data_IF_616921718340
#
_entry.id   IF_616921718340
#
_cell.length_a   1.000
_cell.length_b   1.000
_cell.length_c   1.000
_cell.angle_alpha   90.00
_cell.angle_beta   90.00
_cell.angle_gamma   90.00
#
_symmetry.space_group_name_H-M   'P 1'
#
loop_
_entity.id
_entity.type
_entity.pdbx_description
1 polymer ?
#
# COMPACT_ATOMS: atom_id res chain seq x y z
N UNK A 1 -49.49 -55.16 50.44
CA UNK A 1 -48.29 -54.66 49.13
C UNK A 1 -47.59 -53.50 49.60
N UNK A 2 -46.66 -53.73 50.69
CA UNK A 2 -46.45 -52.64 51.31
C UNK A 2 -44.80 -52.49 51.68
N UNK A 3 -44.05 -53.10 50.98
CA UNK A 3 -42.93 -52.81 51.03
C UNK A 3 -41.65 -51.69 49.94
N UNK A 4 -42.61 -50.95 48.91
CA UNK A 4 -41.77 -50.39 48.40
C UNK A 4 -41.46 -48.79 48.70
N UNK A 5 -42.18 -48.09 49.66
CA UNK A 5 -42.43 -47.01 49.91
C UNK A 5 -41.18 -46.58 50.88
N UNK A 6 -40.60 -47.56 51.50
CA UNK A 6 -39.23 -46.95 52.77
C UNK A 6 -38.04 -47.35 52.02
N UNK A 7 -37.75 -48.18 50.39
CA UNK A 7 -36.82 -48.23 50.17
C UNK A 7 -36.47 -46.91 49.05
N UNK A 8 -37.51 -46.64 48.77
CA UNK A 8 -37.84 -45.70 47.84
C UNK A 8 -37.41 -44.16 48.58
N UNK A 9 -37.42 -43.78 49.90
CA UNK A 9 -37.31 -42.83 50.62
C UNK A 9 -35.58 -43.10 51.79
N UNK A 10 -34.59 -44.34 51.60
CA UNK A 10 -34.13 -44.72 51.72
C UNK A 10 -32.77 -43.97 50.52
N UNK A 11 -33.30 -44.44 49.45
CA UNK A 11 -32.27 -44.06 48.41
C UNK A 11 -32.60 -42.31 47.95
N UNK A 12 -33.27 -41.50 47.80
CA UNK A 12 -33.14 -40.50 47.68
C UNK A 12 -32.70 -39.92 48.87
N UNK A 13 -33.28 -40.27 49.96
CA UNK A 13 -32.01 -39.29 51.21
C UNK A 13 -30.24 -39.51 50.91
N UNK A 14 -30.19 -40.73 50.58
CA UNK A 14 -28.61 -41.21 49.98
C UNK A 14 -28.31 -40.57 48.71
N UNK A 15 -29.40 -40.41 47.91
CA UNK A 15 -28.54 -39.35 46.51
C UNK A 15 -28.58 -38.07 46.69
N UNK A 16 -29.19 -37.59 48.09
CA UNK A 16 -29.28 -35.95 48.57
C UNK A 16 -27.69 -35.50 48.84
N UNK A 17 -27.82 -36.92 49.88
CA UNK A 17 -26.83 -36.96 50.60
C UNK A 17 -24.92 -37.42 49.85
N UNK A 18 -25.12 -37.09 48.31
CA UNK A 18 -24.20 -37.72 47.76
C UNK A 18 -24.13 -36.23 46.78
N UNK A 19 -25.36 -35.72 46.80
CA UNK A 19 -25.15 -34.42 45.85
C UNK A 19 -24.64 -32.98 46.84
N UNK A 20 -24.96 -33.06 48.10
CA UNK A 20 -24.47 -32.93 49.18
C UNK A 20 -22.46 -32.17 49.66
N UNK A 21 -22.47 -33.60 49.19
CA UNK A 21 -20.48 -34.28 48.77
C UNK A 21 -20.21 -33.70 48.07
N UNK A 22 -21.02 -34.00 46.36
CA UNK A 22 -20.42 -33.21 45.41
C UNK A 22 -20.46 -31.69 45.53
N UNK A 23 -21.05 -30.94 45.81
CA UNK A 23 -21.22 -29.62 46.23
C UNK A 23 -20.22 -28.77 47.10
N UNK A 24 -19.95 -29.76 47.95
CA UNK A 24 -18.88 -29.42 48.94
C UNK A 24 -17.26 -29.59 48.60
N UNK A 25 -17.40 -30.50 47.18
CA UNK A 25 -16.29 -31.17 46.26
C UNK A 25 -15.24 -30.28 45.37
N UNK A 26 -17.33 -29.88 45.40
CA UNK A 26 -16.80 -28.50 44.11
C UNK A 26 -15.52 -27.27 44.05
N UNK A 27 -14.82 -27.36 43.35
CA UNK A 27 -13.62 -26.37 43.40
C UNK A 27 -14.53 -25.14 43.46
N UNK A 28 -13.68 -24.60 44.66
CA UNK A 28 -14.38 -22.70 44.76
C UNK A 28 -13.83 -21.93 43.37
N UNK A 29 -14.79 -22.02 42.94
CA UNK A 29 -14.44 -20.96 41.41
C UNK A 29 -13.85 -19.98 42.13
N UNK A 30 -12.23 -19.73 41.87
CA UNK A 30 -11.64 -18.87 42.23
C UNK A 30 -12.18 -17.55 41.55
N UNK A 31 -12.76 -16.54 41.89
CA UNK A 31 -13.03 -15.37 40.97
C UNK A 31 -11.77 -15.12 40.65
N UNK A 32 -11.40 -15.10 39.37
CA UNK A 32 -10.27 -15.28 38.77
C UNK A 32 -10.63 -13.56 38.59
N UNK A 33 -9.19 -13.14 39.09
CA UNK A 33 -8.75 -11.69 39.34
C UNK A 33 -9.18 -10.82 37.86
N UNK A 34 -10.23 -10.21 37.39
CA UNK A 34 -10.35 -9.76 36.02
C UNK A 34 -9.26 -8.72 36.39
N UNK A 35 -8.10 -8.90 35.61
CA UNK A 35 -6.53 -8.28 34.97
C UNK A 35 -6.68 -7.25 35.28
N UNK A 36 -7.09 -5.73 35.90
CA UNK A 36 -7.76 -5.04 35.07
C UNK A 36 -6.37 -4.10 34.56
N UNK A 37 -6.25 -4.09 33.87
CA UNK A 37 -5.25 -3.66 32.61
C UNK A 37 -4.72 -2.41 32.98
N UNK A 38 -3.66 -1.88 33.53
CA UNK A 38 -3.33 -0.97 33.86
C UNK A 38 -3.29 0.10 33.05
N UNK A 39 -4.05 1.67 33.20
CA UNK A 39 -3.86 2.35 31.88
C UNK A 39 -2.95 2.85 31.05
N UNK A 40 -1.86 1.97 31.39
CA UNK A 40 -0.37 1.89 30.26
C UNK A 40 -0.62 1.01 29.89
N UNK A 41 -1.12 -0.23 30.06
CA UNK A 41 -0.91 -1.14 29.46
C UNK A 41 -2.50 -1.23 27.96
N UNK A 42 -3.70 -0.37 28.56
CA UNK A 42 -4.51 -0.10 27.76
C UNK A 42 -3.79 0.87 26.51
N UNK A 43 -2.97 1.90 26.89
CA UNK A 43 -2.14 3.32 26.31
C UNK A 43 -1.81 2.64 25.47
N UNK A 44 -0.60 1.42 25.61
CA UNK A 44 0.45 0.69 24.54
C UNK A 44 0.03 0.20 23.53
N UNK A 45 -1.33 -0.50 23.77
CA UNK A 45 -1.99 -1.51 23.33
C UNK A 45 -2.55 -0.64 21.63
N UNK A 46 -3.57 0.17 22.31
CA UNK A 46 -4.25 0.89 21.72
C UNK A 46 -2.96 1.79 20.71
N UNK A 47 -1.79 2.23 21.15
CA UNK A 47 -0.84 2.90 20.18
C UNK A 47 0.00 1.45 19.31
N UNK A 48 0.11 0.98 19.96
CA UNK A 48 0.99 -0.77 18.97
C UNK A 48 0.03 -0.94 17.25
N UNK A 49 -1.84 -0.54 18.10
CA UNK A 49 -2.40 -0.82 16.94
C UNK A 49 -2.60 -0.40 16.08
N UNK A 50 -2.72 1.20 16.54
CA UNK A 50 -2.64 2.46 15.53
C UNK A 50 -1.87 2.43 14.23
N UNK A 51 -0.15 2.52 15.01
CA UNK A 51 0.79 2.05 14.62
C UNK A 51 1.06 1.22 13.61
N UNK A 52 0.58 -0.12 14.08
CA UNK A 52 0.77 -0.93 12.61
C UNK A 52 -0.06 -0.36 11.68
N UNK A 53 -1.36 -0.41 11.92
CA UNK A 53 -2.26 0.19 10.48
C UNK A 53 -2.38 1.36 10.11
N UNK A 54 -1.08 2.48 10.22
CA UNK A 54 -0.63 3.32 9.46
C UNK A 54 0.86 2.84 9.07
N UNK A 55 1.29 1.80 9.34
CA UNK A 55 2.47 1.50 8.90
C UNK A 55 1.96 0.89 7.09
N UNK A 56 0.99 -0.24 8.06
CA UNK A 56 0.44 -1.22 6.93
C UNK A 56 -0.41 -0.67 5.89
N UNK A 57 -1.08 0.87 5.81
CA UNK A 57 -1.89 1.13 5.18
C UNK A 57 -0.93 2.37 4.12
N UNK A 58 0.14 3.29 5.00
CA UNK A 58 0.79 3.56 4.41
C UNK A 58 2.01 2.88 3.58
N UNK A 59 2.51 2.10 3.91
CA UNK A 59 3.18 1.28 2.93
C UNK A 59 2.44 0.18 1.95
N UNK A 60 1.65 0.22 1.77
CA UNK A 60 0.34 -0.25 0.91
C UNK A 60 0.55 0.85 -0.18
N UNK A 61 -0.08 2.23 0.38
CA UNK A 61 -0.21 3.32 -0.55
C UNK A 61 1.15 3.69 -1.34
N UNK A 62 2.01 3.23 -0.98
CA UNK A 62 3.28 3.43 -1.53
C UNK A 62 3.29 2.16 -3.11
N UNK A 63 2.84 1.59 -2.96
CA UNK A 63 3.17 0.26 -4.04
C UNK A 63 2.54 0.80 -5.31
N UNK A 64 1.11 1.68 -4.62
CA UNK A 64 0.60 2.08 -6.09
C UNK A 64 0.81 3.89 -6.38
N UNK A 65 0.90 4.43 -5.90
CA UNK A 65 0.96 5.60 -6.07
C UNK A 65 3.16 5.77 -6.19
N UNK A 66 3.73 5.30 -6.47
CA UNK A 66 5.03 5.43 -6.99
C UNK A 66 5.03 5.10 -8.01
N UNK A 67 4.15 3.94 -8.86
CA UNK A 67 4.19 3.62 -10.09
C UNK A 67 3.56 4.72 -10.95
N UNK A 68 2.26 5.10 -10.37
CA UNK A 68 1.47 5.61 -11.14
C UNK A 68 1.82 7.88 -10.90
N UNK A 69 2.11 8.23 -10.22
CA UNK A 69 2.45 9.41 -10.00
C UNK A 69 3.83 9.63 -9.72
N UNK A 70 4.87 9.19 -9.12
CA UNK A 70 5.74 9.71 -8.77
C UNK A 70 6.68 9.17 -9.47
N UNK A 71 7.06 7.88 -10.46
CA UNK A 71 7.43 8.08 -11.68
C UNK A 71 7.67 8.42 -12.93
N UNK A 72 6.16 9.09 -13.10
CA UNK A 72 6.21 9.87 -14.24
C UNK A 72 6.24 11.12 -13.62
N UNK A 73 6.79 12.07 -12.50
CA UNK A 73 7.10 13.07 -11.98
C UNK A 73 8.51 13.42 -12.11
N UNK A 74 9.48 11.86 -11.62
CA UNK A 74 10.81 11.63 -11.63
C UNK A 74 11.08 12.38 -13.22
N UNK A 75 10.42 10.83 -14.10
CA UNK A 75 10.86 10.73 -15.36
C UNK A 75 10.62 12.25 -15.83
N UNK A 76 9.88 13.31 -15.59
CA UNK A 76 9.30 14.42 -16.21
C UNK A 76 10.47 15.44 -15.84
N UNK A 77 11.05 15.54 -14.67
CA UNK A 77 12.07 16.38 -13.84
C UNK A 77 13.52 15.99 -14.77
N UNK A 78 13.66 14.52 -14.69
CA UNK A 78 14.93 13.97 -15.10
C UNK A 78 15.23 14.90 -16.88
N UNK A 79 13.93 14.67 -17.63
CA UNK A 79 14.42 15.24 -19.22
C UNK A 79 14.77 16.35 -18.85
N UNK A 80 14.45 17.49 -17.78
CA UNK A 80 15.34 18.96 -17.67
C UNK A 80 14.72 19.69 -18.95
N UNK A 81 12.82 19.74 -18.39
CA UNK A 81 12.38 20.69 -19.50
C UNK A 81 12.64 22.43 -19.06
N UNK A 82 12.27 23.16 -20.07
CA UNK A 82 12.64 24.57 -19.97
C UNK A 82 11.41 25.28 -19.01
N UNK A 83 11.90 26.39 -18.36
CA UNK A 83 10.66 26.44 -17.49
C UNK A 83 10.19 27.42 -17.73
N UNK A 84 10.33 28.23 -19.19
CA UNK A 84 9.47 29.20 -19.62
C UNK A 84 9.48 28.94 -20.58
N UNK A 85 8.22 28.85 -21.24
CA UNK A 85 7.09 28.47 -22.32
C UNK A 85 8.38 29.24 -24.08
N UNK A 86 8.47 27.79 -25.29
CA UNK A 86 8.89 28.36 -26.53
C UNK A 86 7.67 28.44 -27.43
N UNK A 87 7.82 28.73 -28.36
CA UNK A 87 6.74 28.46 -29.40
C UNK A 87 6.91 27.32 -30.40
N UNK A 88 6.34 26.37 -30.51
CA UNK A 88 6.30 25.30 -31.28
C UNK A 88 5.27 25.54 -32.54
N UNK A 89 5.77 25.03 -33.41
CA UNK A 89 4.94 24.59 -34.99
C UNK A 89 4.77 23.45 -35.23
N UNK A 90 3.62 22.89 -35.31
CA UNK A 90 3.34 21.75 -35.47
C UNK A 90 3.66 21.49 -37.73
N UNK A 91 4.42 20.17 -37.67
CA UNK A 91 4.72 19.99 -38.91
C UNK A 91 3.37 18.94 -39.55
N UNK A 92 3.64 18.23 -38.75
CA UNK A 92 2.48 16.72 -39.52
C UNK A 92 1.70 16.28 -38.52
N UNK A 93 0.59 15.78 -38.80
CA UNK A 93 0.10 14.40 -37.81
C UNK A 93 -0.54 13.65 -38.69
N UNK A 94 -0.14 12.33 -37.77
CA UNK A 94 -0.44 11.01 -38.67
C UNK A 94 -1.23 10.05 -37.71
N UNK A 95 -1.91 9.53 -37.64
CA UNK A 95 -3.17 8.66 -37.36
C UNK A 95 -2.48 7.61 -37.79
N UNK A 96 -2.38 6.59 -36.47
CA UNK A 96 -1.58 5.02 -37.09
C UNK A 96 -3.20 4.18 -36.15
N UNK A 97 -3.05 3.19 -37.23
CA UNK A 97 -3.76 2.15 -36.44
C UNK A 97 -3.02 0.65 -36.51
N UNK A 98 -2.87 -0.33 -35.33
CA UNK A 98 -2.15 -1.48 -34.91
C UNK A 98 -0.74 -1.18 -34.09
N UNK A 99 -1.15 -2.50 -33.77
CA UNK A 99 0.00 -2.72 -32.53
C UNK A 99 1.92 -2.19 -32.78
N UNK A 100 2.32 -2.77 -33.63
CA UNK A 100 3.42 -2.46 -34.06
C UNK A 100 3.61 -1.01 -34.74
N UNK A 101 2.89 -0.62 -35.48
CA UNK A 101 2.87 0.79 -35.66
C UNK A 101 2.63 1.84 -34.58
N UNK A 102 2.14 1.17 -33.67
CA UNK A 102 2.04 2.27 -32.20
C UNK A 102 2.62 2.17 -31.25
N UNK A 103 3.94 2.53 -31.51
CA UNK A 103 5.20 2.51 -30.31
C UNK A 103 4.92 3.36 -29.34
N UNK A 104 4.10 4.62 -29.87
CA UNK A 104 3.94 5.73 -28.58
C UNK A 104 2.64 6.17 -29.18
N UNK A 105 2.21 7.70 -28.39
CA UNK A 105 1.23 8.13 -29.27
C UNK A 105 1.69 9.86 -28.62
N UNK A 106 1.11 10.40 -28.89
CA UNK A 106 0.98 12.20 -28.48
C UNK A 106 0.16 12.34 -27.25
N UNK A 107 -0.94 12.00 -27.53
CA UNK A 107 -2.15 11.71 -26.51
C UNK A 107 -2.88 10.26 -26.31
N UNK A 108 -3.25 9.56 -25.32
CA UNK A 108 -3.83 8.53 -25.02
C UNK A 108 -4.72 8.97 -23.78
N UNK A 109 -6.04 8.12 -23.81
CA UNK A 109 -6.85 7.86 -22.64
C UNK A 109 -6.66 6.89 -22.39
N UNK A 110 -6.14 6.91 -20.80
CA UNK A 110 -5.67 5.98 -19.91
C UNK A 110 -4.19 5.82 -19.85
N UNK A 111 -3.57 5.22 -18.99
CA UNK A 111 -1.79 5.16 -18.72
C UNK A 111 -2.10 3.42 -19.65
N UNK A 112 -3.34 3.25 -18.37
CA UNK A 112 -2.63 1.39 -18.72
C UNK A 112 -3.42 0.76 -19.84
N UNK A 113 -3.98 1.23 -20.90
CA UNK A 113 -4.80 0.63 -22.47
C UNK A 113 -3.92 0.25 -23.04
N UNK A 114 -3.92 -0.71 -23.96
CA UNK A 114 -3.29 -1.48 -25.06
C UNK A 114 -3.66 -0.23 -26.15
N UNK A 115 -2.55 -0.01 -26.66
CA UNK A 115 -2.32 1.05 -28.11
C UNK A 115 -2.79 0.10 -29.62
N UNK A 116 -4.06 0.20 -29.48
CA UNK A 116 -4.34 0.11 -30.54
C UNK A 116 -4.69 1.37 -31.99
N UNK A 117 -5.09 2.65 -31.83
CA UNK A 117 -5.07 3.73 -32.42
C UNK A 117 -4.12 5.06 -31.98
N UNK A 118 -2.96 5.20 -32.50
CA UNK A 118 -2.21 6.12 -32.09
C UNK A 118 -2.16 7.63 -32.82
N UNK A 119 -2.07 8.39 -32.13
CA UNK A 119 -1.97 10.02 -33.31
C UNK A 119 -0.44 9.98 -32.97
N UNK A 120 0.71 10.59 -33.97
CA UNK A 120 1.45 10.83 -33.83
C UNK A 120 1.58 12.33 -34.08
N UNK A 121 1.70 13.47 -33.51
CA UNK A 121 1.94 14.96 -33.94
C UNK A 121 3.71 15.30 -33.60
N UNK A 122 4.01 15.52 -34.85
CA UNK A 122 5.67 16.13 -35.17
C UNK A 122 5.64 17.56 -35.11
N UNK A 123 6.40 18.43 -34.30
CA UNK A 123 6.53 19.54 -34.06
C UNK A 123 8.00 19.86 -34.54
N UNK A 124 8.21 21.12 -34.53
CA UNK A 124 9.35 21.90 -34.39
C UNK A 124 9.26 23.14 -33.79
N UNK A 125 10.22 23.67 -32.97
CA UNK A 125 10.26 24.44 -31.64
C UNK A 125 11.16 25.25 -31.76
N UNK A 126 11.52 26.56 -31.12
CA UNK A 126 12.57 27.49 -31.43
C UNK A 126 13.27 27.25 -30.27
N UNK A 127 14.83 27.09 -30.01
CA UNK A 127 15.54 26.95 -29.15
C UNK A 127 15.80 28.22 -28.00
N UNK A 128 15.95 28.93 -29.15
CA UNK A 128 16.37 30.64 -28.35
C UNK A 128 15.56 31.09 -27.18
N UNK A 129 16.01 31.65 -25.82
CA UNK A 129 14.79 32.29 -25.16
C UNK A 129 14.58 32.99 -25.60
N UNK A 130 13.01 33.26 -26.38
CA UNK A 130 11.95 34.15 -26.57
C UNK A 130 11.20 34.50 -25.40
N UNK A 131 10.43 36.18 -25.28
CA UNK A 131 10.23 36.60 -24.73
C UNK A 131 8.87 36.80 -25.58
N UNK A 132 7.60 35.55 -25.23
CA UNK A 132 6.34 35.69 -25.98
C UNK A 132 5.76 36.95 -25.56
N UNK A 133 5.56 37.96 -26.20
CA UNK A 133 4.80 38.77 -26.10
C UNK A 133 3.37 38.41 -25.78
N UNK A 134 2.88 38.69 -24.73
CA UNK A 134 1.55 38.62 -23.97
C UNK A 134 0.83 39.07 -25.31
N UNK A 135 0.96 39.96 -26.26
CA UNK A 135 -0.20 41.40 -27.06
C UNK A 135 0.12 40.40 -28.72
N UNK A 136 0.29 39.67 -28.57
CA UNK A 136 0.59 39.23 -30.14
C UNK A 136 -0.73 37.97 -30.23
N UNK A 137 -1.50 37.75 -31.27
CA UNK A 137 -2.35 36.86 -31.93
C UNK A 137 -1.39 36.34 -33.06
N UNK A 138 -1.16 36.65 -33.83
CA UNK A 138 -0.39 36.23 -35.42
C UNK A 138 1.12 35.64 -34.82
N UNK A 139 1.44 34.82 -34.90
CA UNK A 139 2.92 34.04 -34.61
C UNK A 139 3.41 34.33 -35.29
N UNK A 140 2.76 33.94 -36.97
CA UNK A 140 3.48 33.36 -38.12
C UNK A 140 4.90 34.24 -38.53
N UNK A 141 4.27 35.28 -39.18
CA UNK A 141 5.78 36.23 -38.76
C UNK A 141 6.87 36.13 -38.14
N UNK A 142 6.35 35.84 -36.76
CA UNK A 142 7.41 36.19 -35.49
C UNK A 142 7.85 34.81 -36.00
N UNK A 143 7.53 33.33 -36.37
CA UNK A 143 8.17 32.08 -36.18
C UNK A 143 9.18 31.71 -37.11
N UNK A 144 8.96 32.86 -38.22
CA UNK A 144 9.23 32.58 -39.82
C UNK A 144 10.96 33.07 -39.28
N UNK A 145 11.31 34.41 -38.78
CA UNK A 145 12.29 34.77 -38.45
C UNK A 145 13.40 33.95 -37.96
N UNK A 146 12.84 33.09 -37.08
CA UNK A 146 13.53 32.62 -36.60
C UNK A 146 13.95 30.83 -37.11
N UNK A 147 15.87 30.31 -36.98
CA UNK A 147 15.69 28.67 -37.02
C UNK A 147 14.98 27.82 -36.32
N UNK A 148 14.59 27.03 -36.94
CA UNK A 148 13.11 25.92 -36.03
C UNK A 148 14.55 24.56 -36.13
N UNK A 149 14.02 24.09 -34.69
CA UNK A 149 15.10 22.88 -34.45
C UNK A 149 14.56 21.48 -35.72
N UNK A 150 15.13 20.66 -35.23
CA UNK A 150 14.33 19.59 -35.81
C UNK A 150 13.30 18.91 -35.02
N UNK A 151 13.11 18.15 -36.14
CA UNK A 151 11.84 17.52 -35.94
C UNK A 151 11.42 16.77 -34.61
N UNK A 152 10.76 17.06 -33.81
CA UNK A 152 10.17 16.78 -32.43
C UNK A 152 8.89 16.43 -32.30
N UNK A 153 9.12 15.12 -31.02
CA UNK A 153 7.54 14.93 -30.93
C UNK A 153 7.05 15.45 -29.65
N UNK A 154 5.49 15.92 -29.92
CA UNK A 154 4.81 16.50 -29.14
C UNK A 154 3.92 15.31 -28.50
N UNK A 155 3.81 15.47 -26.92
CA UNK A 155 3.62 14.64 -26.15
C UNK A 155 2.33 15.62 -24.91
N UNK A 156 1.51 15.22 -24.87
CA UNK A 156 0.40 16.02 -23.40
C UNK A 156 0.98 15.74 -22.09
N UNK A 157 1.89 14.98 -22.16
CA UNK A 157 3.17 14.91 -20.99
C UNK A 157 4.05 13.28 -21.39
N UNK A 158 5.27 12.95 -20.48
CA UNK A 158 6.46 12.62 -20.74
C UNK A 158 6.23 11.34 -20.69
N UNK A 159 4.57 10.43 -20.57
CA UNK A 159 4.05 9.34 -20.54
C UNK A 159 3.06 9.35 -21.61
N UNK A 160 2.61 10.65 -22.35
CA UNK A 160 1.69 10.40 -24.06
C UNK A 160 0.33 10.12 -23.50
N UNK A 161 0.13 10.14 -22.05
CA UNK A 161 -1.19 9.76 -21.58
C UNK A 161 -1.68 10.28 -20.40
N UNK A 162 -3.54 10.57 -20.38
CA UNK A 162 -3.82 10.72 -18.76
C UNK A 162 -5.44 10.46 -19.21
N UNK A 163 -6.37 10.84 -18.20
CA UNK A 163 -7.54 10.77 -18.00
C UNK A 163 -8.37 12.21 -17.61
N UNK A 164 -9.72 12.00 -18.76
CA UNK A 164 -10.48 12.84 -18.13
C UNK A 164 -11.18 13.13 -16.86
N UNK A 165 -11.19 14.69 -16.48
CA UNK A 165 -11.39 15.63 -17.28
C UNK A 165 -9.77 16.33 -17.69
N UNK A 166 -8.93 16.02 -17.02
CA UNK A 166 -7.62 16.59 -17.40
C UNK A 166 -7.17 16.95 -18.65
N UNK A 167 -6.98 15.41 -19.18
CA UNK A 167 -6.79 15.23 -20.60
C UNK A 167 -7.85 14.49 -21.31
N UNK A 168 -8.44 15.44 -22.38
CA UNK A 168 -9.23 14.60 -23.09
C UNK A 168 -8.39 14.56 -24.49
N UNK A 169 -8.08 13.71 -25.19
CA UNK A 169 -7.10 13.29 -26.69
C UNK A 169 -7.96 13.77 -27.64
N UNK A 170 -9.45 13.96 -27.85
CA UNK A 170 -10.20 14.91 -28.81
C UNK A 170 -9.83 16.40 -29.07
N UNK A 171 -9.76 16.71 -27.60
CA UNK A 171 -9.32 18.39 -28.20
C UNK A 171 -8.21 18.59 -28.10
N UNK A 172 -7.09 17.43 -27.90
CA UNK A 172 -5.97 18.11 -27.71
C UNK A 172 -5.22 17.30 -29.44
N UNK A 173 -5.92 16.59 -30.00
CA UNK A 173 -5.34 16.58 -31.39
C UNK A 173 -6.40 17.66 -31.88
N UNK A 174 -7.04 18.21 -31.85
CA UNK A 174 -8.17 19.13 -32.80
C UNK A 174 -7.25 20.75 -32.63
N UNK A 175 -6.75 20.81 -31.46
CA UNK A 175 -5.56 21.78 -31.56
C UNK A 175 -4.72 21.82 -32.12
N UNK A 176 -4.01 21.05 -31.25
CA UNK A 176 -2.63 21.03 -31.49
C UNK A 176 -1.78 19.87 -32.61
N UNK A 177 -3.04 18.98 -33.17
CA UNK A 177 -2.74 18.42 -34.49
C UNK A 177 -2.89 18.69 -35.87
N UNK A 178 -3.05 20.56 -36.01
CA UNK A 178 -3.53 20.91 -37.38
C UNK A 178 -2.33 21.23 -37.82
N UNK A 179 -1.53 21.24 -38.98
CA UNK A 179 -0.33 21.56 -39.76
C UNK A 179 -0.22 23.10 -39.06
N UNK A 180 0.78 23.59 -39.58
CA UNK A 180 0.88 25.04 -39.13
C UNK A 180 0.13 25.82 -38.09
N UNK A 181 0.13 25.07 -36.85
CA UNK A 181 -0.68 25.66 -35.72
C UNK A 181 0.63 25.96 -34.93
N UNK A 182 0.45 27.10 -34.24
CA UNK A 182 1.73 28.10 -33.73
C UNK A 182 1.31 27.61 -31.71
N UNK A 183 2.09 27.36 -30.97
CA UNK A 183 1.33 27.14 -29.57
C UNK A 183 3.02 27.42 -28.68
N UNK A 184 2.57 28.15 -27.37
CA UNK A 184 3.90 27.49 -26.44
C UNK A 184 3.73 25.92 -26.02
N UNK A 185 5.10 26.07 -25.66
CA UNK A 185 5.61 24.76 -25.71
C UNK A 185 6.62 24.51 -24.96
N UNK A 186 6.90 23.39 -24.03
CA UNK A 186 8.21 22.91 -23.47
C UNK A 186 9.51 22.22 -23.99
N UNK A 187 10.22 22.68 -24.54
CA UNK A 187 11.05 20.94 -24.96
C UNK A 187 12.39 21.20 -23.96
N UNK A 188 12.73 19.74 -23.89
CA UNK A 188 13.80 19.03 -23.01
C UNK A 188 14.67 19.11 -23.24
N UNK A 189 15.91 19.98 -22.61
CA UNK A 189 17.25 20.72 -22.45
C UNK A 189 18.12 19.43 -22.91
N UNK A 190 17.90 18.18 -22.69
CA UNK A 190 18.57 16.85 -22.35
C UNK A 190 18.50 16.21 -24.07
N UNK A 191 17.30 15.94 -24.29
CA UNK A 191 16.64 15.01 -25.39
C UNK A 191 15.56 15.75 -26.44
N UNK A 192 16.15 16.68 -27.61
CA UNK A 192 15.39 17.46 -28.11
C UNK A 192 14.24 17.25 -28.83
N UNK A 193 14.19 15.74 -29.00
CA UNK A 193 12.68 14.86 -29.53
C UNK A 193 11.79 14.72 -29.18
N UNK A 194 11.53 15.40 -27.88
CA UNK A 194 10.64 15.44 -26.82
C UNK A 194 10.09 16.72 -26.65
N UNK A 195 8.80 17.25 -26.55
CA UNK A 195 8.44 18.52 -26.19
C UNK A 195 7.20 18.54 -25.86
N UNK A 196 6.53 19.40 -24.62
CA UNK A 196 5.50 19.30 -23.73
C UNK A 196 4.43 20.44 -23.89
N UNK A 197 3.33 20.05 -24.22
CA UNK A 197 2.63 21.25 -24.08
C UNK A 197 2.36 22.38 -22.82
N UNK A 198 2.42 21.69 -21.56
CA UNK A 198 2.46 22.15 -20.54
C UNK A 198 3.35 21.64 -19.68
N UNK A 199 4.46 21.86 -18.54
CA UNK A 199 5.42 22.29 -17.63
C UNK A 199 5.14 22.77 -16.96
N UNK A 200 5.15 22.66 -15.22
CA UNK A 200 5.74 23.07 -14.45
C UNK A 200 6.30 22.82 -13.11
N UNK A 201 7.55 22.89 -13.14
CA UNK A 201 8.12 22.24 -11.76
C UNK A 201 7.76 21.72 -11.08
N UNK A 202 7.43 23.12 -10.12
CA UNK A 202 6.58 22.65 -8.88
C UNK A 202 6.36 22.08 -8.76
N UNK A 203 4.74 21.92 -9.35
CA UNK A 203 4.08 20.78 -9.56
C UNK A 203 4.48 19.47 -9.33
N UNK A 204 5.58 19.22 -10.27
CA UNK A 204 5.69 18.31 -10.21
C UNK A 204 6.98 17.57 -8.71
N UNK A 205 7.30 18.31 -8.46
CA UNK A 205 7.94 18.61 -7.09
C UNK A 205 7.02 18.34 -5.99
N UNK A 206 6.04 19.19 -5.89
CA UNK A 206 4.82 19.28 -4.74
C UNK A 206 4.44 17.82 -5.17
N UNK A 207 3.73 16.90 -6.07
CA UNK A 207 3.73 15.61 -6.48
C UNK A 207 4.79 14.87 -5.55
N UNK A 208 5.77 14.69 -5.96
CA UNK A 208 6.81 13.69 -5.41
C UNK A 208 7.00 14.11 -3.68
N UNK A 209 6.70 15.14 -2.58
CA UNK A 209 6.96 15.32 -1.70
C UNK A 209 5.57 15.00 -1.06
N UNK A 210 4.58 15.18 -1.85
CA UNK A 210 2.99 14.42 -0.99
C UNK A 210 2.88 12.83 -1.17
N UNK A 211 3.12 12.59 -2.32
CA UNK A 211 2.89 11.08 -2.65
C UNK A 211 3.93 10.20 -2.45
N UNK A 212 5.03 10.41 -2.30
CA UNK A 212 6.12 9.87 -1.99
C UNK A 212 6.69 9.68 -0.06
N UNK A 213 7.47 10.95 -0.83
CA UNK A 213 8.04 11.66 0.99
C UNK A 213 7.46 11.71 2.28
N UNK A 214 6.02 11.86 2.20
CA UNK A 214 5.15 11.96 3.11
C UNK A 214 4.95 10.92 3.71
N UNK A 215 4.16 9.77 2.60
CA UNK A 215 3.82 8.86 3.33
C UNK A 215 4.94 7.49 3.65
N UNK A 216 6.31 7.53 2.86
CA UNK A 216 7.43 7.47 3.90
C UNK A 216 8.27 7.51 4.91
N UNK A 217 8.15 8.64 5.08
CA UNK A 217 8.59 9.55 6.77
C UNK A 217 7.95 8.89 7.81
N UNK A 218 5.94 8.44 7.57
CA UNK A 218 4.88 8.15 8.59
C UNK A 218 5.34 6.81 8.48
N UNK A 219 5.64 5.71 7.34
CA UNK A 219 5.92 4.25 7.48
C UNK A 219 7.54 3.96 8.13
N UNK A 220 8.15 5.17 8.13
CA UNK A 220 9.16 4.77 8.95
C UNK A 220 9.34 5.77 10.19
N UNK A 221 8.89 6.26 10.66
CA UNK A 221 8.43 6.89 11.99
C UNK A 221 7.67 5.71 12.54
N UNK A 222 7.02 5.02 11.79
CA UNK A 222 5.83 4.00 12.79
C UNK A 222 6.35 3.07 12.77
N UNK A 223 7.24 2.42 12.11
CA UNK A 223 8.56 0.99 11.84
C UNK A 223 9.16 1.38 13.17
N UNK A 224 10.11 2.43 12.99
CA UNK A 224 10.91 2.61 14.21
C UNK A 224 10.01 2.51 15.73
N UNK A 225 8.88 2.80 15.63
CA UNK A 225 8.41 3.03 17.05
C UNK A 225 7.73 1.66 17.72
N UNK A 226 7.60 0.89 16.25
CA UNK A 226 7.31 -0.26 16.85
C UNK A 226 8.51 -1.20 17.29
N UNK A 227 9.63 -0.90 16.34
CA UNK A 227 11.00 -2.01 16.92
C UNK A 227 11.01 -1.18 17.88
N UNK A 228 11.48 -0.12 18.55
CA UNK A 228 11.77 0.61 20.07
C UNK A 228 10.51 -0.58 20.71
N UNK A 229 9.23 -0.12 21.09
CA UNK A 229 8.29 -0.71 21.83
C UNK A 229 8.14 -2.38 21.80
N UNK A 230 9.00 -2.97 20.67
CA UNK A 230 8.05 -4.37 20.68
C UNK A 230 10.22 -4.96 21.30
N UNK A 231 10.98 -4.06 21.12
CA UNK A 231 12.69 -4.56 21.90
C UNK A 231 12.62 -4.35 23.10
N UNK A 232 12.03 -3.18 23.72
CA UNK A 232 11.85 -3.08 24.83
C UNK A 232 10.75 -3.96 25.80
N UNK A 233 10.14 -4.24 25.03
CA UNK A 233 9.01 -4.84 25.84
C UNK A 233 9.89 -6.31 25.85
N UNK A 234 10.34 -7.27 24.72
CA UNK A 234 11.19 -8.51 25.24
C UNK A 234 12.57 -8.17 26.11
N UNK A 235 13.10 -6.96 26.26
CA UNK A 235 14.21 -6.97 27.61
C UNK A 235 13.65 -6.74 28.81
N UNK A 236 11.98 -6.08 28.87
CA UNK A 236 11.20 -6.30 30.12
C UNK A 236 11.13 -7.55 30.74
N UNK A 237 10.27 -8.68 29.55
CA UNK A 237 9.65 -9.92 30.13
C UNK A 237 10.74 -10.73 30.46
N UNK A 238 12.43 -10.62 29.78
CA UNK A 238 13.39 -11.44 30.45
C UNK A 238 13.73 -11.48 31.73
N UNK A 239 13.90 -9.72 32.01
CA UNK A 239 14.52 -9.60 33.46
C UNK A 239 13.21 -10.40 34.25
N UNK A 240 12.04 -10.23 34.11
CA UNK A 240 10.92 -10.65 34.83
C UNK A 240 10.52 -12.08 35.30
N UNK A 241 11.34 -12.90 34.72
CA UNK A 241 10.90 -14.18 34.80
C UNK A 241 12.25 -14.89 35.58
N UNK A 242 13.28 -13.86 35.30
CA UNK A 242 14.68 -14.37 36.16
C UNK A 242 15.10 -13.97 37.33
N UNK A 243 13.67 -13.31 38.17
CA UNK A 243 12.95 -12.69 39.62
C UNK A 243 11.56 -13.81 40.41
N UNK A 244 11.32 -14.62 39.36
CA UNK A 244 10.48 -15.31 39.95
C UNK A 244 10.96 -17.15 40.12
N UNK A 245 11.75 -17.25 40.37
CA UNK A 245 12.11 -18.81 40.91
C UNK A 245 11.56 -18.95 42.14
N UNK A 246 10.68 -18.99 42.83
CA UNK A 246 10.57 -19.69 43.96
C UNK A 246 11.47 -21.01 43.89
N UNK A 247 12.46 -20.87 44.98
CA UNK A 247 13.63 -21.95 45.47
C UNK A 247 12.52 -22.83 46.72
N UNK A 248 11.50 -23.56 45.81
CA UNK A 248 11.44 -24.54 45.90
C UNK A 248 11.77 -25.47 46.75
N UNK A 249 11.98 -25.66 48.22
CA UNK A 249 12.78 -26.92 49.24
C UNK A 249 11.22 -27.87 48.93
N UNK A 250 11.49 -28.92 48.42
CA UNK A 250 10.41 -30.02 48.68
C UNK A 250 11.08 -30.98 50.00
N UNK A 251 9.95 -30.93 51.11
CA UNK A 251 10.27 -31.49 52.22
C UNK A 251 10.57 -32.93 51.35
N UNK A 252 11.84 -33.48 51.90
CA UNK A 252 12.19 -35.33 51.23
C UNK A 252 11.04 -35.75 51.77
N UNK A 253 10.27 -37.04 51.50
CA UNK A 253 9.39 -38.00 52.04
C UNK A 253 10.51 -38.80 51.86
N UNK A 254 11.20 -39.92 52.59
CA UNK A 254 11.91 -41.13 52.38
C UNK A 254 10.94 -41.95 52.55
N UNK A 255 10.33 -42.79 51.51
CA UNK A 255 10.28 -44.13 51.74
C UNK A 255 9.44 -44.73 50.43
N UNK A 256 9.90 -45.82 50.07
CA UNK A 256 9.63 -47.08 49.09
C UNK A 256 9.14 -46.95 47.96
N UNK A 257 10.31 -47.70 47.07
CA UNK A 257 10.05 -48.87 45.92
C UNK A 257 9.45 -48.14 44.43
N UNK A 258 10.39 -48.17 43.61
CA UNK A 258 10.46 -49.09 42.33
C UNK A 258 9.20 -48.74 41.84
N UNK A 259 9.71 -48.05 40.09
CA UNK A 259 9.95 -48.50 39.09
C UNK A 259 9.84 -47.53 38.17
N UNK A 260 10.83 -47.43 37.22
CA UNK A 260 11.05 -46.79 35.84
C UNK A 260 9.78 -46.91 35.10
N UNK A 261 9.30 -45.93 34.06
CA UNK A 261 9.41 -46.53 32.55
C UNK A 261 9.17 -44.89 32.09
N UNK A 262 10.13 -44.83 31.29
CA UNK A 262 9.82 -43.27 30.03
C UNK A 262 9.59 -44.24 29.15
N UNK A 263 8.43 -43.29 28.42
CA UNK A 263 7.98 -43.61 27.08
C UNK A 263 7.62 -42.27 26.31
N UNK A 264 8.29 -41.82 25.40
CA UNK A 264 8.17 -40.43 24.56
C UNK A 264 7.94 -41.57 23.36
N UNK A 265 7.59 -41.07 22.35
CA UNK A 265 7.16 -41.68 20.73
C UNK A 265 5.71 -41.26 20.42
N UNK A 266 5.35 -40.35 20.31
CA UNK A 266 4.91 -40.19 18.53
C UNK A 266 3.61 -41.12 17.92
N UNK A 267 2.47 -40.84 17.16
CA UNK A 267 2.60 -39.72 16.30
C UNK A 267 0.92 -39.67 15.66
N UNK A 268 0.44 -38.62 14.70
CA UNK A 268 -0.43 -38.42 13.74
C UNK A 268 -1.99 -39.14 13.95
N UNK A 269 -2.49 -38.28 13.97
CA UNK A 269 -4.13 -37.82 13.36
C UNK A 269 -4.34 -38.38 11.67
N UNK A 270 -5.11 -37.75 11.33
CA UNK A 270 -6.73 -38.59 11.40
C UNK A 270 -7.47 -39.15 10.41
N UNK A 271 -9.21 -39.72 10.67
CA UNK A 271 -9.78 -40.09 9.40
C UNK A 271 -11.43 -39.75 10.03
N UNK A 272 -11.74 -39.32 8.96
CA UNK A 272 -13.23 -39.12 8.34
C UNK A 272 -13.57 -39.97 7.46
N UNK A 273 -14.62 -40.82 7.54
CA UNK A 273 -15.47 -41.13 7.03
C UNK A 273 -16.49 -42.23 7.19
N UNK A 274 -17.93 -41.76 7.27
CA UNK A 274 -18.97 -41.84 6.25
C UNK A 274 -19.64 -43.50 6.65
N UNK A 275 -20.92 -43.24 7.29
CA UNK A 275 -21.75 -43.68 7.57
C UNK A 275 -22.56 -44.40 6.12
N UNK A 276 -23.47 -45.89 6.61
CA UNK A 276 -24.83 -46.14 6.29
C UNK A 276 -24.66 -47.42 5.47
N UNK A 277 -25.81 -48.61 5.33
CA UNK A 277 -25.68 -49.46 6.65
C UNK A 277 -26.04 -50.65 5.62
N UNK A 278 -26.13 -51.83 6.31
CA UNK A 278 -26.58 -53.23 5.70
C UNK A 278 -27.79 -53.71 5.34
N UNK A 279 -28.46 -54.66 4.74
CA UNK A 279 -29.51 -55.35 4.28
C UNK A 279 -29.45 -55.95 5.68
#
# INVERSE_FOLDING_TARGET
MRSGSSELLLEQQQQELRLRKLRELAPKKKNGNRRFRSWRERVRFYSTSTLAFFSVTAGASLLFLVPLYVDPAISTLSHDFIEQPTLCTTTRRENLIGIFNCSWSSCREGCTSDLYRCVHIYVTFIEQNITIPENMTDFTNYTAEWEQSDEATLLVNIKGCGYPPTVTCSKFNAFYGLPGAIFPCYYSRKNKTVVMTSYNHDDQVNMIIHFFAIPFVITMISSIALCVMHCDCRCKKDRSHRRNRPQSRRPRIDNLSDTSISTRVDMLTPAIEVYKPPL
#
